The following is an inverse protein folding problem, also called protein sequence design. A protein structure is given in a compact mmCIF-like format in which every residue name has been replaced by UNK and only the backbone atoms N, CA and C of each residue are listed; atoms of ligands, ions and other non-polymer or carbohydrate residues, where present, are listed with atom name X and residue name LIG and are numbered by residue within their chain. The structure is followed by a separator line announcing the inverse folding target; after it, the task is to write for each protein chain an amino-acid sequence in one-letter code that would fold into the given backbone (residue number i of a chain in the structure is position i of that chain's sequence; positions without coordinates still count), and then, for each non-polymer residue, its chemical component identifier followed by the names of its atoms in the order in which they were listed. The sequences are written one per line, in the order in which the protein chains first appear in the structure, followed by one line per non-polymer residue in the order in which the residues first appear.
data_IF_835456045768
#
_entry.id   IF_835456045768
#
_cell.length_a   1.000
_cell.length_b   1.000
_cell.length_c   1.000
_cell.angle_alpha   90.00
_cell.angle_beta   90.00
_cell.angle_gamma   90.00
#
_symmetry.space_group_name_H-M   'P 1'
#
loop_
_entity.id
_entity.type
_entity.pdbx_description
1 polymer ?
#
# COMPACT_ATOMS: atom_id res chain seq x y z
N UNK A 1 24.87 8.20 15.50
CA UNK A 1 23.41 9.02 15.10
C UNK A 1 22.44 7.77 13.97
N UNK A 2 21.10 7.57 14.64
CA UNK A 2 20.64 6.52 13.21
C UNK A 2 20.30 7.88 12.25
N UNK A 3 20.80 7.52 11.11
CA UNK A 3 19.95 8.46 9.65
C UNK A 3 19.48 7.50 8.78
N UNK A 4 18.85 6.75 9.73
CA UNK A 4 17.69 5.71 8.83
C UNK A 4 16.92 6.69 8.08
N UNK A 5 16.77 6.37 6.95
CA UNK A 5 15.70 7.68 6.39
C UNK A 5 14.41 6.84 6.78
N UNK A 6 13.06 7.37 6.91
CA UNK A 6 12.00 6.88 6.99
C UNK A 6 11.29 5.91 6.00
N UNK A 7 11.39 4.62 6.23
CA UNK A 7 10.59 3.38 5.35
C UNK A 7 9.23 3.67 5.53
N UNK A 8 7.90 4.09 4.53
CA UNK A 8 6.96 4.06 4.16
C UNK A 8 6.00 3.24 3.46
N UNK A 9 5.56 2.01 3.56
CA UNK A 9 4.61 1.18 2.58
C UNK A 9 3.78 1.94 2.35
N UNK A 10 2.75 1.48 0.91
CA UNK A 10 1.38 1.61 0.49
C UNK A 10 1.18 0.56 -0.09
N UNK A 11 -0.30 0.34 -0.17
CA UNK A 11 -1.02 -0.88 0.31
C UNK A 11 -1.78 -0.65 -1.19
N UNK A 12 -1.52 -1.51 -2.71
CA UNK A 12 -2.23 -0.86 -3.93
C UNK A 12 -2.26 -2.28 -4.76
N UNK A 13 -3.37 -1.65 -5.76
CA UNK A 13 -3.42 -2.46 -6.86
C UNK A 13 -2.85 -1.68 -8.08
N UNK A 14 -2.92 -0.45 -8.40
CA UNK A 14 -2.68 0.29 -9.46
C UNK A 14 -3.08 -0.32 -10.82
N UNK A 15 -4.36 -0.30 -10.70
CA UNK A 15 -5.01 -0.97 -12.03
C UNK A 15 -5.82 -0.24 -12.87
N UNK A 16 -5.55 0.76 -14.00
CA UNK A 16 -3.99 1.54 -13.48
C UNK A 16 -3.00 2.54 -12.89
N UNK A 17 -1.99 2.49 -12.66
CA UNK A 17 -1.43 3.31 -11.85
C UNK A 17 -2.11 4.39 -13.11
N UNK A 18 -2.23 5.65 -12.05
CA UNK A 18 -2.36 7.32 -12.24
C UNK A 18 -1.94 8.37 -11.96
N UNK A 19 -2.29 9.46 -11.82
CA UNK A 19 -1.86 11.00 -11.71
C UNK A 19 -2.50 10.71 -10.05
N UNK A 20 -3.29 10.83 -9.79
CA UNK A 20 -3.60 10.67 -8.05
C UNK A 20 -2.83 9.46 -7.35
N UNK A 21 -2.53 8.80 -7.59
CA UNK A 21 -1.22 7.62 -7.45
C UNK A 21 -0.19 8.61 -7.07
N UNK A 22 0.37 8.80 -8.23
CA UNK A 22 1.57 9.57 -8.19
C UNK A 22 1.32 10.38 -7.46
N UNK A 23 0.19 11.14 -7.35
CA UNK A 23 0.19 12.41 -6.00
C UNK A 23 0.25 11.74 -4.67
N UNK A 24 -0.39 10.61 -4.11
CA UNK A 24 -0.67 9.58 -3.13
C UNK A 24 1.23 10.00 -2.75
N UNK A 25 2.09 9.22 -3.39
CA UNK A 25 3.24 9.11 -3.50
C UNK A 25 4.09 10.14 -2.74
N UNK A 26 3.58 10.86 -3.83
CA UNK A 26 4.60 12.47 -3.54
C UNK A 26 4.44 13.05 -2.06
N UNK A 27 2.44 13.07 -1.81
CA UNK A 27 2.12 13.68 -0.52
C UNK A 27 2.64 13.07 0.44
N UNK A 28 2.79 11.21 0.61
CA UNK A 28 3.38 11.02 1.67
C UNK A 28 5.39 10.82 1.66
N UNK A 29 5.87 10.89 1.04
CA UNK A 29 7.24 11.74 0.76
C UNK A 29 7.42 13.23 1.52
N UNK A 30 6.76 13.93 1.58
CA UNK A 30 6.51 15.40 1.47
C UNK A 30 6.22 15.40 3.11
N UNK A 31 5.13 14.36 3.98
CA UNK A 31 5.00 14.38 4.73
C UNK A 31 6.19 13.68 5.62
N UNK A 32 6.69 13.03 5.18
CA UNK A 32 8.04 12.47 6.12
C UNK A 32 8.78 13.02 5.54
N UNK A 33 8.96 14.44 5.62
CA UNK A 33 10.50 15.25 5.65
C UNK A 33 10.93 15.31 3.92
N UNK A 34 10.58 14.54 3.27
CA UNK A 34 11.63 14.77 1.74
C UNK A 34 12.01 13.24 1.09
N UNK A 35 12.71 12.72 2.40
CA UNK A 35 13.67 11.63 2.00
C UNK A 35 13.53 10.51 2.39
N UNK A 36 11.95 10.45 2.53
CA UNK A 36 11.59 8.90 2.95
C UNK A 36 11.78 8.09 1.88
N UNK A 37 11.59 6.89 2.13
CA UNK A 37 11.59 5.57 1.38
C UNK A 37 10.33 5.28 1.29
N UNK A 38 9.81 5.26 -0.83
CA UNK A 38 8.36 4.93 -0.42
C UNK A 38 8.27 3.02 -1.00
N UNK A 39 8.14 2.07 -0.03
CA UNK A 39 7.71 0.74 -0.81
C UNK A 39 6.56 0.35 -1.13
N UNK A 40 5.79 0.21 -2.23
CA UNK A 40 4.56 -0.25 -2.74
C UNK A 40 4.54 -1.84 -2.35
N UNK A 41 3.28 -2.25 -2.12
CA UNK A 41 2.68 -3.80 -2.07
C UNK A 41 1.84 -3.85 -3.07
N UNK A 42 1.60 -4.16 -4.12
CA UNK A 42 1.01 -4.09 -5.32
C UNK A 42 0.25 -5.58 -5.73
N UNK A 43 -0.63 -5.88 -6.09
CA UNK A 43 -0.85 -7.48 -6.42
C UNK A 43 -0.55 -7.42 -7.93
N UNK A 44 -0.51 -8.87 -8.12
CA UNK A 44 0.11 -9.10 -9.48
C UNK A 44 -0.48 -9.00 -10.21
N UNK A 45 -0.38 -9.85 -11.75
CA UNK A 45 -1.50 -10.14 -12.58
C UNK A 45 -3.28 -10.40 -12.50
N UNK A 46 -3.34 -10.90 -10.95
CA UNK A 46 -4.76 -11.19 -10.83
C UNK A 46 -5.09 -10.30 -9.24
N UNK A 47 -6.07 -9.24 -9.34
CA UNK A 47 -6.33 -8.28 -8.37
C UNK A 47 -6.87 -9.01 -7.72
N UNK A 48 -7.75 -8.36 -6.41
CA UNK A 48 -8.99 -8.66 -5.39
C UNK A 48 -10.03 -9.02 -6.40
N UNK A 49 -10.53 -10.05 -5.38
CA UNK A 49 -12.15 -10.46 -6.20
C UNK A 49 -11.83 -11.46 -7.95
N UNK A 50 -10.63 -11.78 -8.18
CA UNK A 50 -9.69 -12.60 -8.92
C UNK A 50 -9.69 -12.46 -10.81
N UNK A 51 -10.35 -10.87 -10.44
CA UNK A 51 -10.57 -10.40 -12.33
C UNK A 51 -8.81 -10.01 -12.70
N UNK A 52 -8.79 -10.02 -14.30
CA UNK A 52 -7.46 -9.99 -14.43
C UNK A 52 -7.24 -8.22 -14.07
N UNK A 53 -5.78 -7.85 -13.64
CA UNK A 53 -5.14 -6.40 -14.37
C UNK A 53 -5.49 -6.20 -15.31
N UNK A 54 -5.92 -4.70 -15.46
CA UNK A 54 -5.65 -4.09 -17.06
C UNK A 54 -4.80 -3.99 -17.44
N UNK A 55 -3.51 -4.22 -17.08
CA UNK A 55 -2.05 -4.43 -17.34
C UNK A 55 -1.49 -4.93 -16.75
N UNK A 56 -0.24 -5.97 -17.37
CA UNK A 56 0.50 -6.60 -16.25
C UNK A 56 1.28 -6.03 -15.60
N UNK A 57 1.68 -7.11 -14.44
CA UNK A 57 2.45 -6.19 -13.19
C UNK A 57 3.85 -5.87 -13.62
N UNK A 58 4.24 -6.17 -14.43
CA UNK A 58 5.72 -5.24 -14.27
C UNK A 58 5.26 -4.18 -15.25
N UNK A 59 4.62 -3.64 -16.12
CA UNK A 59 4.06 -2.30 -16.43
C UNK A 59 3.88 -1.86 -15.76
N UNK A 60 3.07 -2.23 -14.74
CA UNK A 60 2.42 -1.16 -13.29
C UNK A 60 3.16 -0.87 -12.54
N UNK A 61 4.59 -1.77 -12.45
CA UNK A 61 5.67 -1.54 -11.34
C UNK A 61 6.25 -0.65 -12.13
N UNK A 62 6.57 -0.90 -13.02
CA UNK A 62 7.30 0.43 -13.83
C UNK A 62 7.14 1.87 -13.81
N UNK A 63 5.40 1.84 -14.23
CA UNK A 63 4.82 3.39 -13.81
C UNK A 63 4.88 3.40 -12.45
N UNK A 64 4.15 2.73 -11.31
CA UNK A 64 4.83 3.14 -9.74
C UNK A 64 6.11 3.59 -9.50
N UNK A 65 6.99 3.05 -9.94
CA UNK A 65 8.26 3.07 -9.85
C UNK A 65 8.79 5.02 -10.52
N UNK A 66 8.62 4.65 -11.57
CA UNK A 66 8.40 5.97 -12.58
C UNK A 66 7.50 7.19 -11.80
N UNK A 67 6.34 6.91 -11.40
CA UNK A 67 5.58 8.15 -10.29
C UNK A 67 6.05 8.47 -9.07
N UNK A 68 7.39 8.18 -8.58
CA UNK A 68 7.85 8.32 -7.14
C UNK A 68 8.05 7.03 -5.99
N UNK A 69 7.57 5.84 -6.73
CA UNK A 69 7.76 4.16 -5.20
C UNK A 69 9.21 4.07 -5.61
N UNK A 70 9.79 3.87 -4.95
CA UNK A 70 11.55 3.24 -4.29
C UNK A 70 11.62 1.91 -4.38
N UNK A 71 10.28 1.17 -4.55
CA UNK A 71 10.60 -0.73 -4.76
C UNK A 71 9.23 -1.18 -4.91
N UNK A 72 8.75 -1.54 -5.67
CA UNK A 72 7.35 -2.22 -5.94
C UNK A 72 7.52 -3.46 -5.51
N UNK A 73 6.73 -4.39 -4.64
CA UNK A 73 6.58 -5.52 -4.05
C UNK A 73 5.54 -6.44 -4.84
N UNK A 74 5.73 -7.23 -5.09
CA UNK A 74 4.27 -8.39 -5.38
C UNK A 74 3.79 -9.20 -4.10
N UNK A 75 2.56 -8.53 -3.85
CA UNK A 75 1.72 -9.64 -2.82
C UNK A 75 1.07 -10.58 -3.13
N UNK A 76 2.24 -11.76 -2.73
CA UNK A 76 1.56 -13.22 -2.50
C UNK A 76 -0.07 -13.51 -3.39
N UNK A 77 -0.20 -14.24 -4.06
CA UNK A 77 -1.38 -14.61 -4.71
C UNK A 77 -2.63 -14.99 -3.67
N UNK A 78 -2.29 -15.83 -3.44
CA UNK A 78 -2.87 -16.12 -1.91
C UNK A 78 -3.34 -15.25 -1.43
N UNK A 79 -2.87 -14.26 -0.72
CA UNK A 79 -2.89 -12.99 -0.26
C UNK A 79 -3.84 -11.84 -1.49
N UNK A 80 -3.64 -11.93 -2.10
CA UNK A 80 -4.41 -11.17 -3.24
C UNK A 80 -5.94 -11.60 -3.83
N UNK A 81 -5.76 -12.82 -3.88
CA UNK A 81 -7.57 -13.78 -4.25
C UNK A 81 -8.15 -13.51 -3.13
N UNK A 82 -7.79 -12.93 -1.68
CA UNK A 82 -8.32 -13.75 -0.47
C UNK A 82 -9.10 -12.20 0.10
N UNK A 83 -10.16 -12.53 0.94
CA UNK A 83 -11.06 -10.96 1.30
C UNK A 83 -10.50 -10.07 0.98
N UNK A 84 -10.60 -8.69 1.49
CA UNK A 84 -10.04 -7.00 1.75
C UNK A 84 -9.16 -7.76 3.04
N UNK A 85 -10.15 -7.91 3.98
CA UNK A 85 -9.06 -8.30 5.23
C UNK A 85 -8.04 -9.09 4.90
N UNK A 86 -7.89 -10.10 4.61
CA UNK A 86 -6.63 -10.76 4.14
C UNK A 86 -5.84 -10.16 3.03
N UNK A 87 -6.36 -9.77 2.01
CA UNK A 87 -5.36 -9.03 1.50
C UNK A 87 -4.28 -7.86 2.17
N UNK A 88 -5.40 -7.13 2.82
CA UNK A 88 -4.46 -5.92 3.81
C UNK A 88 -3.98 -6.45 4.96
N UNK A 89 -4.10 -7.76 5.79
CA UNK A 89 -2.93 -8.35 6.38
C UNK A 89 -2.29 -8.68 5.91
N UNK A 90 -2.05 -9.35 4.90
CA UNK A 90 -1.00 -9.73 3.50
C UNK A 90 0.19 -8.84 3.51
N UNK A 91 -0.43 -7.77 2.90
CA UNK A 91 0.16 -6.65 3.15
C UNK A 91 1.43 -5.65 3.64
N UNK A 92 0.21 -5.88 4.95
CA UNK A 92 0.97 -4.88 6.09
C UNK A 92 1.85 -6.09 6.60
N UNK A 93 1.89 -7.39 6.74
CA UNK A 93 2.56 -8.19 6.94
C UNK A 93 3.82 -8.19 6.39
N UNK A 94 4.09 -8.24 5.25
CA UNK A 94 5.16 -8.04 4.50
C UNK A 94 6.14 -6.96 4.76
N UNK A 95 4.98 -5.28 4.44
CA UNK A 95 5.61 -4.05 4.33
C UNK A 95 6.25 -4.12 6.02
N UNK A 96 5.57 -4.84 6.94
CA UNK A 96 6.35 -5.09 8.49
C UNK A 96 7.48 -5.63 8.59
N UNK A 97 7.35 -7.02 8.05
CA UNK A 97 8.44 -8.04 7.41
C UNK A 97 9.50 -7.25 6.56
N UNK A 98 9.56 -6.38 5.98
CA UNK A 98 10.71 -5.40 5.04
C UNK A 98 11.06 -4.19 5.90
N UNK A 99 10.92 -3.88 7.54
CA UNK A 99 10.88 -3.08 8.20
C UNK A 99 10.36 -1.27 8.14
N UNK A 100 8.98 -1.28 7.31
CA UNK A 100 8.20 -0.29 7.33
C UNK A 100 7.92 -0.05 8.14
N UNK A 101 7.88 1.39 8.71
CA UNK A 101 7.82 2.04 10.39
C UNK A 101 6.56 2.63 9.68
N UNK A 102 5.86 3.18 8.82
CA UNK A 102 4.93 3.78 8.64
C UNK A 102 4.25 3.20 7.11
N UNK A 103 2.59 3.41 7.19
CA UNK A 103 1.82 2.68 6.51
C UNK A 103 1.17 4.26 5.83
N UNK A 104 0.86 4.65 4.60
CA UNK A 104 -0.09 5.58 3.96
C UNK A 104 -1.08 5.08 3.26
N UNK A 105 -1.69 5.24 3.52
CA UNK A 105 -3.52 5.46 2.59
C UNK A 105 -4.15 6.49 2.73
N UNK A 106 -5.29 6.06 1.23
CA UNK A 106 -6.19 7.00 1.47
C UNK A 106 -7.42 6.55 1.92
N UNK A 107 -8.10 7.35 2.75
CA UNK A 107 -9.27 7.77 3.07
C UNK A 107 -10.04 8.73 3.15
N UNK A 108 -11.97 8.79 2.91
CA UNK A 108 -12.71 9.83 2.78
C UNK A 108 -12.12 10.60 4.40
N UNK A 109 -11.86 10.43 5.36
CA UNK A 109 -11.60 11.23 6.14
C UNK A 109 -9.98 11.07 6.43
N UNK A 110 -9.31 12.11 7.21
CA UNK A 110 -7.97 12.45 7.00
C UNK A 110 -7.66 12.30 8.78
N UNK A 111 -8.74 11.93 9.71
CA UNK A 111 -8.89 11.87 11.05
C UNK A 111 -8.73 10.46 11.52
N UNK A 112 -7.14 10.16 12.01
CA UNK A 112 -6.51 8.90 12.14
C UNK A 112 -7.18 8.30 13.34
N UNK A 113 -7.91 8.79 14.01
CA UNK A 113 -8.44 8.31 15.37
C UNK A 113 -10.15 8.18 15.36
N UNK A 114 -10.52 8.81 14.24
CA UNK A 114 -12.19 7.98 13.62
C UNK A 114 -11.86 6.55 12.74
N UNK A 115 -10.58 6.52 12.24
CA UNK A 115 -10.81 5.19 11.48
C UNK A 115 -10.22 4.03 12.49
N UNK A 116 -9.66 4.78 13.68
CA UNK A 116 -9.08 3.59 14.58
C UNK A 116 -10.46 3.19 15.31
N UNK A 117 -11.18 3.90 15.46
CA UNK A 117 -12.55 3.91 15.88
C UNK A 117 -13.11 2.59 15.69
N UNK A 118 -13.34 3.11 14.48
CA UNK A 118 -13.81 1.96 13.02
C UNK A 118 -13.01 0.84 13.23
N UNK A 119 -11.75 0.84 12.96
CA UNK A 119 -11.50 -0.72 13.05
C UNK A 119 -11.98 -1.42 14.55
N UNK A 120 -11.37 -0.89 15.65
CA UNK A 120 -11.70 -1.33 17.24
C UNK A 120 -13.40 -1.88 17.28
N UNK A 121 -14.33 -0.97 16.69
CA UNK A 121 -15.75 -1.56 16.57
C UNK A 121 -15.58 -2.99 15.45
N UNK A 122 -15.10 -2.46 14.51
CA UNK A 122 -15.29 -3.77 13.51
C UNK A 122 -14.70 -5.44 14.01
N UNK A 123 -13.37 -4.76 14.81
CA UNK A 123 -12.88 -5.97 15.80
C UNK A 123 -13.61 -6.77 16.92
N UNK A 124 -14.25 -5.64 17.40
CA UNK A 124 -15.40 -6.06 18.04
C UNK A 124 -16.60 -6.94 17.71
N UNK A 125 -16.73 -7.04 16.36
CA UNK A 125 -18.18 -7.58 16.42
C UNK A 125 -17.55 -9.47 16.17
N UNK A 126 -18.70 -10.30 16.66
CA UNK A 126 -18.40 -11.43 16.84
C UNK A 126 -18.27 -11.85 14.95
N UNK A 127 -17.20 -13.08 14.96
CA UNK A 127 -17.18 -13.81 13.50
C UNK A 127 -18.36 -14.20 13.15
#
# INVERSE_FOLDING_TARGET
MDTAFPVCGIVAEYNPFHSGHMFHIRRTRKSLGGDAVIVCVMSGNFVQRGDFAVLDKYARAETAVRGGADLVLELPLAAALSSAEGFARGAVALLHGIGCRYLSFGAETADISLVQQAAEALNALPP
#
